data_IF_512646275496
#
_entry.id   IF_512646275496
#
_cell.length_a   1.000
_cell.length_b   1.000
_cell.length_c   1.000
_cell.angle_alpha   90.00
_cell.angle_beta   90.00
_cell.angle_gamma   90.00
#
_symmetry.space_group_name_H-M   'P 1'
#
loop_
_entity.id
_entity.type
_entity.pdbx_description
1 polymer ?
#
# COMPACT_ATOMS: atom_id res chain seq x y z
N UNK A 1 3.91 14.86 26.77
CA UNK A 1 3.51 15.55 25.46
C UNK A 1 3.32 15.33 24.26
N UNK A 2 5.03 15.58 23.50
CA UNK A 2 5.11 15.43 22.09
C UNK A 2 5.04 13.54 21.90
N UNK A 3 5.43 12.92 22.42
CA UNK A 3 5.34 11.66 22.07
C UNK A 3 3.66 11.12 22.47
N UNK A 4 3.02 11.92 23.13
CA UNK A 4 1.50 10.98 23.31
C UNK A 4 0.95 11.75 21.87
N UNK A 5 0.94 12.95 21.78
CA UNK A 5 0.48 13.59 20.01
C UNK A 5 0.98 12.34 19.30
N UNK A 6 2.83 11.95 19.16
CA UNK A 6 2.66 11.43 18.10
C UNK A 6 1.96 10.09 18.17
N UNK A 7 1.79 9.30 19.57
CA UNK A 7 0.94 8.15 19.46
C UNK A 7 -0.69 8.42 19.05
N UNK A 8 -0.90 9.09 19.61
CA UNK A 8 -2.57 9.69 19.18
C UNK A 8 -2.52 9.81 17.27
N UNK A 9 -1.56 10.28 16.82
CA UNK A 9 -1.83 10.77 15.36
C UNK A 9 -1.89 9.14 14.43
N UNK A 10 -0.58 8.23 14.76
CA UNK A 10 -0.53 6.92 14.32
C UNK A 10 -1.94 6.04 14.64
N UNK A 11 -2.28 6.18 15.89
CA UNK A 11 -3.64 5.39 15.76
C UNK A 11 -4.49 5.90 15.47
N UNK A 12 -4.53 7.52 15.02
CA UNK A 12 -5.55 8.15 14.10
C UNK A 12 -5.56 7.58 12.77
N UNK A 13 -4.57 7.74 12.33
CA UNK A 13 -4.15 7.11 10.97
C UNK A 13 -4.15 5.69 10.47
N UNK A 14 -4.46 4.92 11.95
CA UNK A 14 -4.27 3.51 11.22
C UNK A 14 -5.61 3.12 11.24
N UNK A 15 -6.96 3.90 12.51
CA UNK A 15 -8.25 3.81 12.47
C UNK A 15 -8.74 4.09 11.15
N UNK A 16 -8.15 5.51 10.90
CA UNK A 16 -8.98 6.39 9.44
C UNK A 16 -8.19 4.97 8.26
N UNK A 17 -7.34 4.77 7.76
CA UNK A 17 -6.73 3.73 7.21
C UNK A 17 -8.37 2.31 7.09
N UNK A 18 -8.13 2.17 8.12
CA UNK A 18 -9.09 0.70 8.23
C UNK A 18 -10.63 1.06 8.42
N UNK A 19 -11.08 2.36 8.47
CA UNK A 19 -12.58 2.68 8.56
C UNK A 19 -12.57 2.88 6.69
N UNK A 20 -11.55 2.94 5.98
CA UNK A 20 -11.73 3.27 4.25
C UNK A 20 -11.79 2.09 3.83
N UNK A 21 -10.76 0.83 4.29
CA UNK A 21 -10.97 -0.46 4.08
C UNK A 21 -11.82 -1.28 4.33
N UNK A 22 -12.12 -0.93 5.30
CA UNK A 22 -13.91 -1.40 5.93
C UNK A 22 -14.78 -0.92 4.92
N UNK A 23 -14.91 -0.22 4.38
CA UNK A 23 -15.85 0.33 3.19
C UNK A 23 -15.93 0.20 1.82
N UNK A 24 -14.62 -0.43 1.59
CA UNK A 24 -14.16 -0.84 0.01
C UNK A 24 -14.49 -2.43 0.32
N UNK A 25 -13.84 -2.66 1.50
CA UNK A 25 -13.99 -4.47 1.65
C UNK A 25 -14.43 -4.63 2.96
N UNK A 26 -14.87 -6.05 3.43
CA UNK A 26 -15.26 -6.41 4.32
C UNK A 26 -14.47 -6.57 5.77
N UNK A 27 -12.89 -6.23 5.32
CA UNK A 27 -11.62 -6.40 6.36
C UNK A 27 -11.05 -5.16 6.48
N UNK A 28 -10.30 -4.97 7.14
CA UNK A 28 -8.70 -4.03 7.26
C UNK A 28 -7.48 -4.81 7.06
N UNK A 29 -7.54 -5.83 7.09
CA UNK A 29 -6.10 -6.85 7.12
C UNK A 29 -5.55 -6.47 6.33
N UNK A 30 -5.54 -5.88 5.21
CA UNK A 30 -5.21 -5.47 3.64
C UNK A 30 -3.91 -4.74 4.25
N UNK A 31 -4.66 -3.64 4.70
CA UNK A 31 -3.85 -2.47 5.12
C UNK A 31 -2.62 -2.79 6.30
N UNK A 32 -2.98 -3.35 7.11
CA UNK A 32 -2.00 -4.05 7.68
C UNK A 32 -0.98 -4.82 7.37
N UNK A 33 -1.14 -6.03 6.78
CA UNK A 33 -0.05 -6.57 5.78
C UNK A 33 0.46 -6.04 4.54
N UNK A 34 -0.37 -4.63 4.10
CA UNK A 34 1.04 -4.02 2.79
C UNK A 34 1.74 -3.17 3.93
N UNK A 35 1.31 -2.68 4.70
CA UNK A 35 2.21 -1.58 5.55
C UNK A 35 3.87 -2.34 6.15
N UNK A 36 2.89 -3.95 6.78
CA UNK A 36 3.93 -4.71 7.38
C UNK A 36 5.02 -5.01 5.74
N UNK A 37 4.54 -5.67 4.59
CA UNK A 37 5.73 -5.91 3.39
C UNK A 37 6.51 -4.87 3.07
N UNK A 38 5.77 -3.49 3.14
CA UNK A 38 6.53 -2.23 2.69
C UNK A 38 7.78 -2.01 3.41
N UNK A 39 7.19 -2.19 5.09
CA UNK A 39 8.63 -1.57 5.74
C UNK A 39 9.57 -2.78 5.75
N UNK A 40 9.31 -3.94 5.86
CA UNK A 40 9.89 -4.75 6.07
C UNK A 40 11.16 -4.68 4.75
N UNK A 41 10.49 -4.69 3.30
CA UNK A 41 11.12 -4.73 1.88
C UNK A 41 12.06 -3.13 1.91
N UNK A 42 11.31 -2.22 3.09
CA UNK A 42 12.60 -0.89 2.79
C UNK A 42 13.59 -1.22 3.89
N UNK A 43 13.49 -1.71 4.79
CA UNK A 43 14.32 -2.27 6.09
C UNK A 43 15.63 -3.15 4.87
N UNK A 44 15.32 -4.42 3.83
CA UNK A 44 16.01 -4.87 2.84
C UNK A 44 16.58 -4.10 2.10
N UNK A 45 16.02 -2.99 1.93
CA UNK A 45 16.75 -1.89 1.08
C UNK A 45 17.71 -0.74 1.43
N UNK A 46 17.69 -1.11 2.79
CA UNK A 46 18.22 0.02 3.93
C UNK A 46 17.88 1.39 3.43
N UNK A 47 16.71 1.53 3.14
CA UNK A 47 16.26 3.07 3.34
C UNK A 47 16.14 3.34 4.91
N UNK A 48 16.07 4.56 4.93
CA UNK A 48 16.88 5.55 6.07
C UNK A 48 15.36 5.60 6.82
N UNK A 49 15.16 5.91 8.32
CA UNK A 49 14.00 6.37 8.72
C UNK A 49 12.63 6.97 8.30
N UNK A 50 13.52 7.97 7.32
CA UNK A 50 12.64 8.80 7.17
C UNK A 50 11.73 8.17 6.13
N UNK A 51 12.29 7.59 4.93
CA UNK A 51 11.60 6.68 4.23
C UNK A 51 10.49 5.65 4.88
N UNK A 52 11.17 5.25 5.59
CA UNK A 52 9.89 4.37 6.78
C UNK A 52 9.61 4.68 7.51
N UNK A 53 9.44 5.77 7.42
CA UNK A 53 8.15 6.87 8.76
C UNK A 53 7.10 6.96 7.79
N UNK A 54 7.75 7.60 5.99
CA UNK A 54 6.51 8.32 5.26
C UNK A 54 5.98 6.66 4.01
N UNK A 55 6.61 5.55 4.02
CA UNK A 55 5.91 4.44 3.66
C UNK A 55 5.00 4.05 4.45
N UNK A 56 5.40 3.90 5.90
CA UNK A 56 4.66 3.53 6.81
C UNK A 56 2.83 3.90 6.93
N UNK A 57 3.11 5.82 7.09
CA UNK A 57 2.00 6.55 6.66
C UNK A 57 1.59 6.29 5.40
N UNK A 58 1.83 6.35 4.49
CA UNK A 58 1.49 6.13 3.18
C UNK A 58 0.57 4.64 2.81
N UNK A 59 1.08 4.00 3.05
CA UNK A 59 0.56 2.37 2.98
C UNK A 59 -0.92 2.51 3.90
N UNK A 60 -0.84 3.33 5.12
CA UNK A 60 -2.26 3.23 5.80
C UNK A 60 -3.71 3.97 4.98
N UNK A 61 -3.05 5.01 4.06
CA UNK A 61 -3.72 5.88 3.72
C UNK A 61 -3.67 6.39 2.00
N UNK A 62 -3.03 5.33 1.40
CA UNK A 62 -2.64 4.86 -0.37
C UNK A 62 -3.80 5.17 -1.04
N UNK A 63 -5.44 4.53 -0.39
CA UNK A 63 -6.51 4.40 -1.05
C UNK A 63 -7.64 5.42 -0.03
N UNK A 64 -7.01 6.38 0.90
CA UNK A 64 -7.77 7.12 1.73
C UNK A 64 -8.75 8.33 0.51
N UNK A 65 -8.68 8.20 -0.63
CA UNK A 65 -9.79 8.90 -1.28
C UNK A 65 -10.62 8.41 -2.17
N UNK A 66 -10.88 6.77 -2.19
CA UNK A 66 -11.70 6.42 -2.09
C UNK A 66 -13.12 6.69 -1.43
N UNK A 67 -12.94 7.37 -0.20
CA UNK A 67 -14.21 8.02 0.72
C UNK A 67 -14.50 8.95 -0.18
N UNK A 68 -14.11 9.58 -1.63
CA UNK A 68 -14.86 10.15 -2.85
C UNK A 68 -15.45 10.01 -3.67
N UNK A 69 -15.16 8.33 -4.09
CA UNK A 69 -15.74 7.31 -4.92
C UNK A 69 -17.09 6.99 -4.74
N UNK A 70 -18.16 6.78 -5.18
CA UNK A 70 -19.45 6.57 -4.79
C UNK A 70 -19.45 5.10 -5.14
N UNK A 71 -20.35 4.81 -4.36
CA UNK A 71 -20.78 2.97 -4.00
C UNK A 71 -20.80 2.27 -5.46
N UNK A 72 -21.46 2.87 -6.30
CA UNK A 72 -22.32 2.46 -7.56
C UNK A 72 -20.81 1.65 -8.04
N UNK A 73 -19.49 2.65 -7.98
CA UNK A 73 -18.48 1.99 -8.48
C UNK A 73 -17.43 1.51 -7.48
N UNK A 74 -17.43 2.06 -6.47
CA UNK A 74 -16.75 1.47 -5.56
C UNK A 74 -16.95 -0.42 -5.19
N UNK A 75 -18.16 -0.41 -5.10
CA UNK A 75 -19.08 -1.92 -4.64
C UNK A 75 -19.66 -2.21 -5.90
N UNK A 76 -19.03 -2.50 -6.99
CA UNK A 76 -19.59 -2.54 -8.23
C UNK A 76 -19.40 -4.30 -8.23
N UNK A 77 -20.06 -5.05 -8.23
CA UNK A 77 -19.80 -6.90 -8.41
C UNK A 77 -19.74 -6.68 -10.10
N UNK A 78 -18.34 -6.95 -10.22
CA UNK A 78 -18.02 -6.67 -11.63
C UNK A 78 -16.92 -5.97 -12.43
N UNK A 79 -16.63 -5.90 -13.60
CA UNK A 79 -15.63 -5.06 -14.15
C UNK A 79 -16.05 -3.62 -14.40
N UNK A 80 -15.49 -2.56 -14.20
CA UNK A 80 -15.61 -1.12 -14.25
C UNK A 80 -15.93 -1.10 -15.92
N UNK A 81 -16.72 -0.13 -16.37
CA UNK A 81 -16.75 0.36 -17.61
C UNK A 81 -15.49 1.19 -17.79
N UNK A 82 -14.96 1.72 -19.13
CA UNK A 82 -13.38 2.72 -18.83
C UNK A 82 -13.95 3.93 -18.69
N UNK A 83 -15.24 4.07 -18.43
CA UNK A 83 -15.52 5.73 -17.53
C UNK A 83 -15.73 5.49 -16.21
N UNK A 84 -16.42 4.19 -15.41
CA UNK A 84 -16.02 3.98 -14.57
C UNK A 84 -14.90 4.03 -13.50
N UNK A 85 -13.95 3.44 -14.43
CA UNK A 85 -12.34 3.38 -14.36
C UNK A 85 -12.01 4.91 -14.20
N UNK A 86 -12.49 5.50 -15.00
CA UNK A 86 -11.57 7.09 -14.68
C UNK A 86 -12.30 7.73 -13.77
N UNK A 87 -13.77 7.18 -13.04
CA UNK A 87 -13.66 7.98 -11.96
C UNK A 87 -13.31 7.22 -10.95
N UNK A 88 -13.19 5.92 -10.95
CA UNK A 88 -11.99 4.77 -9.90
C UNK A 88 -10.99 5.49 -10.17
N UNK A 89 -9.75 6.31 -11.10
CA UNK A 89 -8.60 6.80 -10.75
C UNK A 89 -8.62 7.77 -9.93
N UNK A 90 -9.99 8.48 -9.89
CA UNK A 90 -9.91 10.29 -8.83
C UNK A 90 -9.37 10.06 -7.62
N UNK A 91 -9.61 8.57 -6.77
CA UNK A 91 -9.71 8.63 -5.35
C UNK A 91 -6.95 8.75 -5.31
N UNK A 92 -6.73 8.50 -6.01
CA UNK A 92 -5.19 8.90 -6.08
C UNK A 92 -5.06 10.46 -5.70
N UNK A 93 -6.07 11.98 -6.88
CA UNK A 93 -5.83 12.71 -6.64
C UNK A 93 -6.77 13.66 -5.31
N UNK A 94 -7.87 12.54 -5.08
CA UNK A 94 -9.10 13.06 -3.98
C UNK A 94 -8.42 12.79 -2.56
N UNK A 95 -7.24 11.52 -2.17
CA UNK A 95 -6.46 10.94 -1.57
C UNK A 95 -5.20 11.84 -1.24
N UNK A 96 -4.33 12.75 -2.38
CA UNK A 96 -3.93 13.83 -2.21
C UNK A 96 -3.98 15.06 -1.46
N UNK A 97 -5.55 15.11 -2.20
CA UNK A 97 -6.42 16.88 -1.56
C UNK A 97 -6.68 16.73 0.27
N UNK A 98 -7.01 15.70 0.37
CA UNK A 98 -7.05 14.96 1.68
C UNK A 98 -6.03 14.97 2.63
N UNK A 99 -5.15 14.25 2.35
CA UNK A 99 -3.93 14.24 2.82
C UNK A 99 -2.97 15.89 2.75
N UNK A 100 -2.88 17.06 2.36
CA UNK A 100 -2.44 18.01 1.56
C UNK A 100 -2.56 18.89 2.84
N UNK A 101 -3.69 18.68 3.66
CA UNK A 101 -3.83 19.95 4.71
C UNK A 101 -3.45 19.36 6.33
N UNK A 102 -2.24 18.53 6.16
CA UNK A 102 -1.87 17.64 7.57
C UNK A 102 0.26 17.48 7.20
N UNK A 103 0.67 18.85 7.94
CA UNK A 103 1.97 18.97 7.12
C UNK A 103 2.59 17.33 8.31
N UNK A 104 2.09 16.45 9.09
CA UNK A 104 2.44 15.58 9.61
C UNK A 104 2.30 13.99 8.14
N UNK A 105 1.10 14.32 7.49
CA UNK A 105 1.18 13.47 6.51
C UNK A 105 1.93 13.92 5.07
N UNK A 106 2.45 15.27 4.76
CA UNK A 106 3.01 15.99 3.65
C UNK A 106 4.08 14.15 3.05
N UNK A 107 4.86 13.64 3.90
CA UNK A 107 5.77 12.80 3.17
C UNK A 107 4.57 11.52 2.97
N UNK A 108 3.73 10.97 3.66
CA UNK A 108 3.16 9.71 2.73
C UNK A 108 2.84 10.20 0.92
N UNK A 109 2.72 11.61 0.84
CA UNK A 109 2.02 11.68 -0.54
C UNK A 109 2.31 11.09 -1.63
N UNK A 110 3.51 10.48 -1.50
CA UNK A 110 4.20 9.50 -2.58
C UNK A 110 3.73 8.37 -3.10
N UNK A 111 3.15 7.75 -1.65
CA UNK A 111 2.69 6.40 -1.53
C UNK A 111 1.12 6.44 -2.40
N UNK A 112 0.50 7.62 -1.39
CA UNK A 112 -0.90 8.21 -2.21
C UNK A 112 -0.73 8.51 -3.75
N UNK A 113 0.20 9.38 -3.47
CA UNK A 113 0.08 9.96 -5.26
C UNK A 113 0.19 9.09 -6.77
N UNK A 114 1.13 8.08 -6.22
CA UNK A 114 2.06 7.60 -7.51
C UNK A 114 2.20 5.90 -6.91
N UNK A 115 1.10 5.31 -6.22
CA UNK A 115 1.14 4.06 -6.19
C UNK A 115 0.58 3.36 -6.96
N UNK A 116 -0.11 3.64 -8.33
CA UNK A 116 -0.38 3.81 -9.31
C UNK A 116 0.39 3.34 -10.25
N UNK A 117 1.29 4.06 -10.34
CA UNK A 117 2.38 4.46 -11.52
C UNK A 117 2.42 3.11 -11.97
N UNK A 118 3.52 3.29 -13.08
CA UNK A 118 3.91 1.52 -13.21
C UNK A 118 5.02 1.95 -14.30
N UNK A 119 6.41 1.23 -13.77
CA UNK A 119 7.77 1.30 -14.45
C UNK A 119 7.81 1.48 -15.57
N UNK A 120 7.01 1.58 -16.39
CA UNK A 120 7.41 1.52 -18.32
C UNK A 120 6.41 2.84 -18.52
N UNK A 121 6.24 3.51 -17.30
CA UNK A 121 5.22 4.73 -18.00
C UNK A 121 3.47 4.62 -18.43
N UNK A 122 3.24 3.64 -18.04
CA UNK A 122 1.66 3.18 -18.65
C UNK A 122 1.07 3.43 -17.47
N UNK A 123 0.96 3.40 -15.86
CA UNK A 123 0.24 4.02 -15.30
C UNK A 123 -0.40 5.13 -15.27
N UNK A 124 -1.15 5.47 -13.85
CA UNK A 124 -1.77 6.66 -13.27
C UNK A 124 -1.33 7.57 -11.96
N UNK A 125 -1.78 8.72 -11.89
CA UNK A 125 -2.44 9.67 -12.89
C UNK A 125 -1.24 10.50 -13.78
N UNK A 126 -0.30 10.48 -13.31
CA UNK A 126 0.84 11.13 -14.40
C UNK A 126 1.73 10.62 -15.08
N UNK A 127 1.60 8.99 -15.26
CA UNK A 127 2.29 8.32 -16.34
C UNK A 127 4.11 8.14 -16.14
N UNK A 128 4.20 8.41 -15.14
CA UNK A 128 5.91 8.66 -14.67
C UNK A 128 6.15 7.03 -15.01
N UNK A 129 7.79 7.31 -15.22
CA UNK A 129 8.60 6.37 -15.50
C UNK A 129 9.81 5.76 -14.78
N UNK A 130 10.55 4.67 -14.92
CA UNK A 130 11.36 4.34 -14.36
C UNK A 130 11.60 5.02 -12.80
N UNK A 131 12.46 5.58 -12.76
CA UNK A 131 13.53 6.40 -11.81
C UNK A 131 12.54 7.80 -10.92
N UNK A 132 11.42 8.09 -11.99
CA UNK A 132 11.07 9.62 -11.85
C UNK A 132 9.99 9.27 -10.42
N UNK A 133 9.78 8.00 -10.70
CA UNK A 133 8.50 6.98 -9.79
C UNK A 133 9.22 7.15 -8.74
N UNK A 134 8.76 8.17 -7.35
CA UNK A 134 9.22 8.21 -5.96
C UNK A 134 9.34 6.15 -5.03
N UNK A 135 10.63 6.07 -4.60
CA UNK A 135 11.22 5.36 -4.49
C UNK A 135 10.31 4.15 -3.31
N UNK A 136 9.48 4.68 -2.47
CA UNK A 136 8.05 4.36 -1.65
C UNK A 136 6.79 3.95 -2.49
N UNK A 137 6.50 4.58 -3.59
CA UNK A 137 5.56 4.11 -4.62
C UNK A 137 5.93 3.10 -5.09
N UNK A 138 7.24 2.79 -5.95
CA UNK A 138 7.71 1.65 -6.18
C UNK A 138 7.80 0.53 -5.48
N UNK A 139 8.44 0.59 -3.96
CA UNK A 139 8.03 -0.27 -3.08
C UNK A 139 6.86 -1.16 -2.85
N UNK A 140 5.90 0.12 -2.89
CA UNK A 140 4.26 -0.02 -2.25
C UNK A 140 3.61 -0.95 -3.31
N UNK A 141 4.07 -0.32 -4.93
CA UNK A 141 3.25 -0.99 -5.85
C UNK A 141 3.77 -2.65 -5.74
N UNK A 142 4.72 -3.43 -5.10
CA UNK A 142 4.85 -4.35 -5.34
C UNK A 142 4.33 -5.16 -4.50
N UNK A 143 4.49 -4.24 -3.11
CA UNK A 143 3.48 -5.10 -1.92
C UNK A 143 2.07 -5.45 -2.17
N UNK A 144 1.47 -4.20 -2.90
CA UNK A 144 0.29 -4.02 -2.65
C UNK A 144 -0.30 -5.12 -3.42
N UNK A 145 -0.02 -5.12 -5.28
CA UNK A 145 -0.07 -6.28 -6.03
C UNK A 145 0.36 -7.63 -5.11
N UNK A 146 1.51 -7.83 -4.67
CA UNK A 146 1.54 -9.12 -4.03
C UNK A 146 0.56 -9.34 -2.75
N UNK A 147 -0.03 -8.73 -2.14
CA UNK A 147 -0.97 -8.82 -1.08
C UNK A 147 -2.98 -9.54 -1.70
N UNK A 148 -2.86 -8.55 -3.39
CA UNK A 148 -4.16 -8.38 -3.95
C UNK A 148 -4.18 -9.84 -4.46
N UNK A 149 -2.70 -10.56 -4.95
CA UNK A 149 -2.81 -11.45 -5.49
C UNK A 149 -2.77 -13.28 -4.20
N UNK A 150 -2.77 -12.76 -3.45
CA UNK A 150 -1.88 -13.53 -2.09
C UNK A 150 -3.36 -13.87 -1.00
N UNK A 151 -4.21 -12.88 -1.27
CA UNK A 151 -5.58 -12.64 0.13
C UNK A 151 -6.64 -13.01 -1.06
N UNK A 152 -7.46 -14.12 0.04
CA UNK A 152 -8.54 -14.27 -0.59
C UNK A 152 -9.57 -12.59 -0.74
N UNK A 153 -10.66 -12.56 -2.03
CA UNK A 153 -10.96 -11.45 -2.41
C UNK A 153 -13.07 -12.31 -2.46
N UNK A 154 -13.83 -11.43 -2.43
CA UNK A 154 -15.21 -12.00 -2.97
C UNK A 154 -15.10 -12.77 -4.12
N UNK A 155 -14.27 -12.01 -4.94
CA UNK A 155 -14.49 -12.81 -6.37
C UNK A 155 -13.11 -13.31 -6.89
N UNK A 156 -12.56 -13.86 -5.86
CA UNK A 156 -10.99 -14.48 -6.14
C UNK A 156 -10.65 -14.97 -5.11
N UNK A 157 -9.91 -16.59 -5.57
CA UNK A 157 -9.72 -17.03 -4.24
C UNK A 157 -8.25 -16.80 -4.31
N UNK A 158 -7.59 -17.03 -3.29
CA UNK A 158 -6.00 -16.64 -2.82
C UNK A 158 -5.21 -17.57 -3.65
N UNK A 159 -3.94 -16.69 -4.42
CA UNK A 159 -2.89 -17.73 -5.42
C UNK A 159 -1.75 -17.97 -4.20
N UNK A 160 -1.22 -19.43 -4.65
CA UNK A 160 0.09 -19.97 -4.23
C UNK A 160 0.89 -18.48 -3.94
N UNK A 161 1.91 -18.84 -3.56
CA UNK A 161 3.20 -17.99 -3.45
C UNK A 161 3.79 -18.41 -4.60
N UNK A 162 4.42 -19.59 -4.97
CA UNK A 162 4.87 -19.64 -6.32
C UNK A 162 4.36 -19.03 -7.16
N UNK A 163 3.18 -18.87 -7.46
CA UNK A 163 2.35 -18.50 -8.81
C UNK A 163 2.27 -16.80 -8.53
N UNK A 164 2.15 -16.20 -7.43
CA UNK A 164 1.98 -14.54 -6.98
C UNK A 164 3.36 -14.31 -7.19
N UNK A 165 4.53 -14.84 -6.80
CA UNK A 165 5.78 -14.21 -6.89
C UNK A 165 6.38 -14.16 -8.64
N UNK A 166 5.93 -15.47 -9.23
CA UNK A 166 6.25 -15.57 -10.77
C UNK A 166 5.67 -14.60 -11.61
N UNK A 167 4.54 -13.61 -10.95
CA UNK A 167 4.06 -12.42 -12.08
C UNK A 167 4.46 -11.80 -11.74
N UNK A 168 4.75 -11.49 -10.31
CA UNK A 168 5.56 -10.20 -9.84
C UNK A 168 7.03 -10.26 -10.74
N UNK A 169 7.89 -11.12 -10.45
CA UNK A 169 9.29 -11.34 -11.28
C UNK A 169 8.84 -11.19 -12.62
N UNK A 170 7.78 -11.69 -13.54
CA UNK A 170 7.82 -11.75 -15.02
C UNK A 170 7.48 -9.93 -15.63
N UNK A 171 6.80 -9.28 -14.28
CA UNK A 171 6.09 -7.98 -14.51
C UNK A 171 7.98 -6.84 -14.58
N UNK A 172 8.69 -7.55 -13.97
CA UNK A 172 10.28 -6.60 -13.58
C UNK A 172 10.28 -6.11 -15.01
N UNK A 173 10.63 -4.44 -14.57
CA UNK A 173 10.79 -3.69 -15.46
C UNK A 173 9.69 -3.40 -16.36
N UNK A 174 8.84 -3.72 -16.49
CA UNK A 174 7.68 -3.37 -16.97
C UNK A 174 6.33 -2.56 -15.61
N UNK A 175 5.85 -3.47 -15.21
CA UNK A 175 5.22 -2.89 -13.81
C UNK A 175 5.79 -2.39 -12.85
N UNK A 176 7.02 -3.12 -12.32
CA UNK A 176 7.75 -3.39 -11.44
C UNK A 176 8.89 -2.60 -11.32
N UNK A 177 9.48 -2.10 -10.42
CA UNK A 177 11.09 -1.45 -10.45
C UNK A 177 11.70 -2.93 -10.14
N UNK A 178 12.82 -3.32 -11.41
CA UNK A 178 13.17 -4.77 -11.17
C UNK A 178 14.61 -4.81 -9.89
N UNK A 179 14.91 -3.71 -9.34
CA UNK A 179 15.54 -3.77 -8.02
C UNK A 179 15.25 -3.84 -6.87
N UNK A 180 13.42 -2.94 -6.76
CA UNK A 180 12.86 -3.41 -5.92
C UNK A 180 12.40 -5.04 -6.11
N UNK A 181 11.90 -5.70 -7.08
CA UNK A 181 11.27 -7.32 -7.19
C UNK A 181 12.79 -8.00 -6.80
N UNK A 182 14.01 -7.39 -7.14
CA UNK A 182 15.20 -8.25 -6.79
C UNK A 182 15.21 -8.58 -5.41
N UNK A 183 15.18 -7.19 -4.41
CA UNK A 183 14.76 -7.06 -3.23
C UNK A 183 13.97 -8.07 -2.59
N UNK A 184 12.81 -7.60 -2.80
CA UNK A 184 11.40 -8.60 -2.75
C UNK A 184 11.45 -9.34 -2.76
N UNK A 185 11.99 -10.57 -4.14
CA UNK A 185 12.27 -11.88 -4.52
C UNK A 185 13.21 -12.85 -2.80
N UNK A 186 14.01 -12.00 -2.16
CA UNK A 186 14.98 -12.23 -1.22
C UNK A 186 14.67 -12.12 0.04
N UNK A 187 13.06 -12.10 0.14
CA UNK A 187 12.15 -11.71 1.55
C UNK A 187 11.25 -12.38 1.51
N UNK A 188 10.55 -12.55 0.55
CA UNK A 188 8.94 -12.91 0.60
C UNK A 188 8.45 -14.02 0.35
N UNK A 189 9.33 -15.01 0.61
CA UNK A 189 8.80 -16.76 1.08
C UNK A 189 8.48 -16.05 3.24
N UNK A 190 9.52 -15.94 3.64
CA UNK A 190 9.43 -15.59 4.70
C UNK A 190 8.46 -14.58 5.17
N UNK A 191 8.18 -13.47 4.25
CA UNK A 191 7.24 -12.33 4.35
C UNK A 191 5.89 -12.88 3.56
N UNK A 192 5.47 -14.15 3.15
CA UNK A 192 4.24 -14.89 2.75
C UNK A 192 4.01 -15.75 4.01
N UNK A 193 5.25 -16.73 4.76
CA UNK A 193 4.42 -17.65 5.79
C UNK A 193 4.41 -16.59 6.76
N UNK A 194 4.95 -15.55 7.46
CA UNK A 194 4.82 -15.02 8.61
C UNK A 194 3.44 -13.98 8.72
N UNK A 195 3.37 -13.26 7.19
CA UNK A 195 2.41 -12.56 7.17
C UNK A 195 0.78 -12.42 6.93
N UNK A 196 0.81 -13.11 5.78
CA UNK A 196 -0.21 -13.47 4.38
C UNK A 196 -1.39 -14.23 5.36
N UNK A 197 -1.34 -15.12 6.63
CA UNK A 197 -2.00 -16.17 7.40
C UNK A 197 -2.67 -15.55 8.49
N UNK A 198 -2.04 -14.27 9.11
CA UNK A 198 -2.40 -14.06 10.24
C UNK A 198 -3.49 -13.15 10.39
N UNK A 199 -4.43 -12.63 11.15
CA UNK A 199 -5.62 -12.42 11.55
C UNK A 199 -5.05 -10.78 11.95
N UNK A 200 -6.42 -10.02 12.36
CA UNK A 200 -5.95 -8.76 12.30
C UNK A 200 -5.45 -8.84 13.74
N UNK A 201 -5.38 -9.06 14.28
CA UNK A 201 -5.36 -8.58 15.81
C UNK A 201 -3.45 -9.16 16.15
N UNK A 202 -2.82 -10.19 15.37
CA UNK A 202 -1.75 -10.70 15.10
C UNK A 202 -0.60 -9.83 14.53
N UNK A 203 -1.31 -9.19 13.02
CA UNK A 203 -0.99 -8.38 12.42
C UNK A 203 -0.44 -6.73 13.03
N UNK A 204 -1.64 -6.22 13.84
CA UNK A 204 -1.53 -5.30 14.97
C UNK A 204 -0.34 -5.22 15.63
N UNK A 205 -0.33 -6.54 16.59
CA UNK A 205 0.79 -6.38 17.63
C UNK A 205 2.02 -6.81 17.07
N UNK A 206 2.20 -7.08 15.60
CA UNK A 206 3.54 -6.81 14.88
C UNK A 206 3.66 -5.49 14.33
N UNK A 207 2.96 -4.59 13.74
CA UNK A 207 3.09 -3.35 13.60
C UNK A 207 3.40 -2.59 14.44
N UNK A 208 2.77 -2.28 15.55
CA UNK A 208 3.11 -1.92 16.98
C UNK A 208 4.43 -1.85 17.12
N UNK A 209 5.36 -2.99 16.93
CA UNK A 209 6.66 -3.39 17.05
C UNK A 209 7.43 -2.11 16.19
N UNK A 210 7.21 -1.90 15.06
CA UNK A 210 7.13 -1.19 13.91
C UNK A 210 7.20 0.23 14.30
N UNK A 211 6.52 0.51 14.55
CA UNK A 211 5.58 1.95 15.16
C UNK A 211 6.71 2.03 16.17
N UNK A 212 6.53 2.03 17.23
CA UNK A 212 7.17 1.79 18.42
C UNK A 212 8.98 2.08 17.95
N UNK A 213 9.66 1.19 16.78
CA UNK A 213 11.16 1.41 16.58
C UNK A 213 11.17 2.54 15.44
N UNK A 214 10.57 3.11 14.53
CA UNK A 214 10.41 4.42 13.83
C UNK A 214 9.43 5.61 14.25
N UNK A 215 8.83 5.50 15.23
CA UNK A 215 8.46 6.63 15.73
C UNK A 215 8.65 7.05 16.82
N UNK A 216 9.36 6.16 17.98
CA UNK A 216 9.81 6.38 19.50
C UNK A 216 10.81 6.14 20.10
#
# INVERSE_FOLDING_TARGET
QKRDVLKANVEMLSLIGSAISKRDSDTDEHNFRVTLYAIQLAERMQLDTQHRQSLLKGAFVHDIGKIAISDNILLKPGKLTDDEFEQMKRHVKEGVDIIKSSLWLADAKDVVAYHHEKYNGQGYPFELSGQDIPINARIFAVVDVFDALTSKRPYKEAMPYDKAIAIIQNDAGNHFDPNVVKAFKAISQEMYDDITHLNRESLSLRLESYIQRYFF
#
